data_IF_639375697173
#
_entry.id   IF_639375697173
#
_cell.length_a   1.000
_cell.length_b   1.000
_cell.length_c   1.000
_cell.angle_alpha   90.00
_cell.angle_beta   90.00
_cell.angle_gamma   90.00
#
_symmetry.space_group_name_H-M   'P 1'
#
loop_
_entity.id
_entity.type
_entity.pdbx_description
1 polymer ?
#
# COMPACT_ATOMS: atom_id res chain seq x y z
N UNK A 1 -25.45 22.34 6.98
CA UNK A 1 -23.52 22.69 7.55
C UNK A 1 -23.25 23.53 6.56
N UNK A 2 -23.25 24.94 6.57
CA UNK A 2 -22.52 25.42 5.11
C UNK A 2 -21.54 25.99 6.29
N UNK A 3 -20.38 26.00 5.55
CA UNK A 3 -18.73 26.61 6.19
C UNK A 3 -18.61 28.19 5.87
N UNK A 4 -18.97 29.35 6.83
CA UNK A 4 -18.80 30.50 6.92
C UNK A 4 -17.00 31.21 6.36
N UNK A 5 -16.56 31.80 5.91
CA UNK A 5 -15.45 32.31 5.08
C UNK A 5 -15.37 34.00 5.31
N UNK A 6 -15.02 34.60 5.93
CA UNK A 6 -14.57 36.52 5.76
C UNK A 6 -13.17 36.37 5.12
N UNK A 7 -13.71 37.66 4.44
CA UNK A 7 -12.87 38.53 3.68
C UNK A 7 -11.41 39.56 3.92
N UNK A 8 -10.18 39.42 3.58
CA UNK A 8 -9.66 40.69 3.59
C UNK A 8 -8.34 40.61 2.54
N UNK A 9 -8.89 41.32 1.22
CA UNK A 9 -8.14 41.59 -0.09
C UNK A 9 -6.85 42.47 0.61
N UNK A 10 -5.90 42.01 0.45
CA UNK A 10 -4.68 43.72 0.73
C UNK A 10 -4.46 43.78 -0.98
N UNK A 11 -4.71 44.29 -1.45
CA UNK A 11 -3.73 44.56 -3.14
C UNK A 11 -3.04 46.47 -2.52
N UNK A 12 -1.86 45.78 -2.65
CA UNK A 12 -0.86 47.22 -2.34
C UNK A 12 -0.90 47.78 -3.78
N UNK A 13 -1.65 48.65 -4.55
CA UNK A 13 -1.13 49.50 -5.24
C UNK A 13 -0.25 50.70 -5.11
N UNK A 14 0.82 50.52 -5.19
CA UNK A 14 1.75 51.99 -5.14
C UNK A 14 1.13 53.30 -6.35
N UNK A 15 0.43 54.35 -5.17
CA UNK A 15 0.55 55.57 -5.89
C UNK A 15 1.28 56.36 -6.33
N UNK A 16 1.45 56.74 -7.83
CA UNK A 16 2.31 57.96 -8.07
C UNK A 16 1.78 58.77 -8.15
N UNK A 17 2.04 59.53 -6.67
CA UNK A 17 1.65 61.08 -6.46
C UNK A 17 2.30 61.70 -5.21
N UNK A 18 3.51 62.07 -6.10
CA UNK A 18 4.49 63.50 -5.18
C UNK A 18 5.67 63.32 -6.02
N UNK A 19 5.59 63.88 -7.18
CA UNK A 19 6.18 64.38 -8.26
C UNK A 19 6.19 66.31 -8.70
N UNK A 20 5.88 66.63 -7.40
CA UNK A 20 5.76 68.41 -7.64
C UNK A 20 6.43 69.03 -5.63
N UNK A 21 7.39 68.70 -5.82
CA UNK A 21 8.21 69.77 -4.90
C UNK A 21 9.37 69.67 -5.57
N UNK A 22 10.02 70.07 -6.10
CA UNK A 22 11.20 70.81 -6.41
C UNK A 22 12.02 72.24 -5.33
N UNK A 23 12.28 71.78 -4.39
CA UNK A 23 12.77 73.10 -3.65
C UNK A 23 13.74 73.85 -4.17
N UNK A 24 13.22 75.16 -4.17
CA UNK A 24 13.62 76.57 -4.52
C UNK A 24 14.96 76.92 -3.47
N UNK A 25 16.14 75.60 -3.46
CA UNK A 25 16.96 75.92 -2.50
C UNK A 25 18.44 75.78 -3.53
N UNK A 26 18.16 75.46 -4.75
CA UNK A 26 19.38 75.55 -5.43
C UNK A 26 19.78 76.75 -6.40
N UNK A 27 18.62 77.49 -6.40
CA UNK A 27 19.29 78.54 -6.90
C UNK A 27 20.25 80.14 -6.22
N UNK A 28 19.62 80.03 -4.98
CA UNK A 28 20.82 80.70 -3.53
C UNK A 28 22.06 79.88 -3.56
N UNK A 29 22.57 79.37 -4.28
CA UNK A 29 23.89 78.64 -3.91
C UNK A 29 24.38 78.74 -5.37
N UNK A 30 24.03 79.28 -6.26
CA UNK A 30 24.71 79.76 -7.82
C UNK A 30 25.42 80.91 -7.80
N UNK A 31 25.15 82.00 -6.25
CA UNK A 31 25.75 83.33 -6.28
C UNK A 31 26.81 82.88 -5.79
N UNK A 32 27.41 82.17 -4.99
CA UNK A 32 28.72 82.00 -4.45
C UNK A 32 29.78 81.75 -4.69
N UNK A 33 29.68 80.42 -6.28
CA UNK A 33 30.68 80.27 -6.99
C UNK A 33 31.07 81.07 -8.34
N UNK A 34 30.27 82.47 -8.01
CA UNK A 34 30.91 83.31 -9.31
C UNK A 34 31.48 84.45 -8.67
N UNK A 35 31.53 84.77 -7.14
CA UNK A 35 32.11 85.58 -6.48
C UNK A 35 34.01 84.81 -5.94
N UNK A 36 33.45 83.22 -5.57
CA UNK A 36 34.87 82.50 -5.53
C UNK A 36 36.05 82.34 -6.43
N UNK A 37 35.31 82.46 -8.04
CA UNK A 37 36.31 82.10 -9.53
C UNK A 37 36.96 83.75 -9.43
N UNK A 38 35.88 84.86 -9.30
CA UNK A 38 36.62 86.30 -9.29
C UNK A 38 37.29 86.48 -8.08
N UNK A 39 37.32 85.69 -6.70
CA UNK A 39 38.52 86.04 -5.67
C UNK A 39 40.03 85.48 -6.33
N UNK A 40 39.56 83.88 -6.88
CA UNK A 40 40.56 82.86 -7.26
C UNK A 40 41.50 83.84 -8.66
N UNK A 41 40.87 84.19 -9.15
CA UNK A 41 41.07 85.09 -10.10
C UNK A 41 41.97 86.44 -9.77
N UNK A 42 41.41 87.11 -9.22
CA UNK A 42 42.31 88.06 -8.55
C UNK A 42 43.61 87.58 -7.62
N UNK A 43 43.88 86.40 -6.77
CA UNK A 43 44.14 86.37 -6.24
C UNK A 43 45.44 85.51 -7.29
N UNK A 44 45.26 84.93 -8.38
CA UNK A 44 46.69 84.59 -9.17
C UNK A 44 46.44 85.65 -9.95
N UNK A 45 46.20 86.60 -10.42
CA UNK A 45 46.75 88.19 -11.05
C UNK A 45 47.48 88.97 -10.29
N UNK A 46 46.76 88.57 -8.92
CA UNK A 46 48.13 89.32 -8.08
C UNK A 46 49.51 88.78 -7.69
N UNK A 47 49.91 87.18 -7.52
CA UNK A 47 50.57 86.28 -7.41
C UNK A 47 51.00 86.51 -8.55
N UNK A 48 50.98 86.72 -10.00
CA UNK A 48 51.75 86.72 -10.83
C UNK A 48 52.38 88.70 -11.12
N UNK A 49 52.01 89.12 -10.80
CA UNK A 49 53.00 90.67 -9.97
C UNK A 49 53.48 91.05 -9.42
N UNK A 50 53.58 89.97 -7.66
CA UNK A 50 54.48 90.02 -6.63
C UNK A 50 55.76 89.32 -6.88
N UNK A 51 55.90 88.61 -8.04
CA UNK A 51 57.46 87.66 -8.13
C UNK A 51 57.95 88.10 -9.40
N UNK A 52 57.99 89.50 -9.67
CA UNK A 52 58.86 90.14 -10.01
C UNK A 52 60.12 90.61 -9.59
N UNK A 53 60.82 89.90 -8.42
CA UNK A 53 61.82 90.36 -7.84
C UNK A 53 62.61 88.62 -7.97
N UNK A 54 63.90 88.96 -8.48
CA UNK A 54 65.13 87.72 -8.83
C UNK A 54 65.27 87.13 -7.72
N UNK A 55 64.64 85.69 -7.87
CA UNK A 55 64.79 84.69 -6.57
C UNK A 55 66.60 84.56 -6.76
N UNK A 56 67.44 83.82 -5.80
CA UNK A 56 68.46 83.65 -6.05
C UNK A 56 68.39 82.43 -6.46
N UNK A 57 70.19 82.19 -7.58
CA UNK A 57 70.55 80.42 -7.96
C UNK A 57 69.87 79.88 -7.52
N UNK A 58 70.28 79.94 -5.63
CA UNK A 58 69.97 78.74 -5.06
C UNK A 58 68.63 77.96 -4.98
N UNK A 59 67.51 79.18 -5.43
CA UNK A 59 66.84 78.53 -5.09
C UNK A 59 65.77 77.67 -6.76
N UNK A 60 66.70 78.28 -7.44
CA UNK A 60 66.42 77.28 -9.23
C UNK A 60 67.56 76.28 -8.96
N UNK A 61 68.66 76.21 -8.00
CA UNK A 61 68.93 74.49 -7.94
C UNK A 61 68.48 74.23 -7.15
N UNK A 62 67.75 74.34 -5.89
CA UNK A 62 66.60 73.48 -5.15
C UNK A 62 65.51 73.32 -5.86
N UNK A 63 65.03 73.91 -6.70
CA UNK A 63 64.10 73.36 -7.80
C UNK A 63 64.49 72.21 -8.91
N UNK A 64 65.50 73.13 -9.55
CA UNK A 64 66.43 71.76 -10.78
C UNK A 64 66.83 70.27 -9.65
N UNK A 65 67.20 70.35 -8.74
CA UNK A 65 67.16 68.74 -7.57
C UNK A 65 66.29 68.29 -7.27
N UNK A 66 65.00 69.11 -6.72
CA UNK A 66 64.05 68.22 -6.65
C UNK A 66 63.11 67.98 -7.91
N UNK A 67 63.08 68.85 -9.02
CA UNK A 67 62.98 68.24 -10.44
C UNK A 67 63.64 67.42 -11.13
N UNK A 68 64.79 67.04 -10.97
CA UNK A 68 65.68 65.60 -10.84
C UNK A 68 65.51 64.71 -10.46
N UNK A 69 64.39 64.53 -9.86
CA UNK A 69 63.39 63.08 -9.61
C UNK A 69 62.72 62.55 -10.28
N UNK A 70 62.59 62.28 -11.63
CA UNK A 70 62.22 61.00 -12.08
C UNK A 70 62.76 59.93 -11.65
N UNK A 71 62.10 58.77 -11.38
CA UNK A 71 62.01 57.49 -10.84
C UNK A 71 63.42 56.87 -9.84
N UNK A 72 62.43 57.56 -8.68
CA UNK A 72 62.99 56.72 -7.68
C UNK A 72 61.69 56.70 -6.39
N UNK A 73 60.50 56.60 -6.82
CA UNK A 73 59.21 56.15 -5.74
C UNK A 73 57.93 55.45 -6.43
N UNK A 74 58.84 54.69 -7.11
CA UNK A 74 57.49 53.69 -7.63
C UNK A 74 57.88 52.16 -7.39
N UNK A 75 58.35 51.94 -6.61
CA UNK A 75 58.69 50.08 -6.10
C UNK A 75 58.45 50.43 -4.37
N UNK A 76 57.13 50.57 -4.34
CA UNK A 76 56.72 49.87 -2.84
C UNK A 76 54.88 49.75 -3.17
N UNK A 77 54.56 50.54 -3.79
CA UNK A 77 52.99 50.45 -4.32
C UNK A 77 52.67 49.47 -5.47
N UNK A 78 53.63 48.70 -6.33
CA UNK A 78 53.14 47.53 -7.08
C UNK A 78 52.93 46.22 -6.05
N UNK A 79 54.37 46.37 -5.56
CA UNK A 79 53.96 44.92 -4.24
C UNK A 79 52.94 44.62 -3.58
N UNK A 80 52.29 46.06 -3.07
CA UNK A 80 51.08 46.03 -2.11
C UNK A 80 49.72 45.69 -3.41
N UNK A 81 50.22 46.61 -4.37
CA UNK A 81 48.79 46.40 -5.46
C UNK A 81 48.69 45.32 -5.68
N UNK A 82 49.87 44.53 -6.00
CA UNK A 82 49.92 43.06 -6.83
C UNK A 82 49.46 42.51 -5.98
N UNK A 83 49.98 42.09 -4.68
CA UNK A 83 49.45 41.56 -3.59
C UNK A 83 47.50 41.38 -2.97
N UNK A 84 47.62 43.02 -3.30
CA UNK A 84 45.96 43.24 -2.67
C UNK A 84 45.25 42.49 -4.10
N UNK A 85 45.48 42.51 -5.09
CA UNK A 85 45.10 42.33 -6.51
C UNK A 85 44.89 40.91 -6.37
N UNK A 86 45.88 39.79 -6.05
CA UNK A 86 45.71 38.42 -5.96
C UNK A 86 45.27 38.50 -4.62
N UNK A 87 44.91 38.67 -3.30
CA UNK A 87 44.13 38.59 -2.70
C UNK A 87 42.23 38.81 -3.02
N UNK A 88 42.36 39.61 -3.83
CA UNK A 88 40.90 39.93 -4.03
C UNK A 88 40.12 38.89 -5.23
N UNK A 89 41.41 38.71 -5.64
CA UNK A 89 40.72 37.33 -6.85
C UNK A 89 41.08 36.30 -5.99
N UNK A 90 41.46 35.76 -5.00
CA UNK A 90 41.77 34.68 -3.91
C UNK A 90 40.09 34.81 -3.39
N UNK A 91 39.54 36.09 -2.55
CA UNK A 91 38.71 36.40 -2.44
C UNK A 91 36.96 36.10 -3.39
N UNK A 92 37.47 36.51 -4.72
CA UNK A 92 36.37 35.76 -5.65
C UNK A 92 36.34 34.93 -5.96
N UNK A 93 36.84 33.89 -6.15
CA UNK A 93 37.44 32.20 -5.47
C UNK A 93 36.98 32.03 -5.08
N UNK A 94 37.20 32.28 -3.75
CA UNK A 94 36.36 31.59 -2.51
C UNK A 94 34.89 32.09 -2.56
N UNK A 95 34.42 33.28 -2.79
CA UNK A 95 33.19 33.54 -2.68
C UNK A 95 32.24 32.43 -3.79
N UNK A 96 33.17 32.30 -4.77
CA UNK A 96 32.17 32.01 -5.92
C UNK A 96 32.51 29.77 -5.25
N UNK A 97 33.08 29.52 -4.78
CA UNK A 97 33.36 28.01 -3.82
C UNK A 97 32.57 28.30 -2.89
N UNK A 98 32.16 28.85 -1.84
CA UNK A 98 30.93 29.09 -0.75
C UNK A 98 30.01 29.47 -1.39
N UNK A 99 29.75 30.06 -2.79
CA UNK A 99 28.23 29.53 -3.36
C UNK A 99 28.11 28.45 -3.83
N UNK A 100 29.28 27.86 -4.23
CA UNK A 100 28.62 26.56 -4.50
C UNK A 100 28.53 25.32 -3.41
N UNK A 101 29.10 25.51 -2.41
CA UNK A 101 28.85 24.85 -1.09
C UNK A 101 27.23 25.45 -0.87
N UNK A 102 27.12 26.88 -0.56
CA UNK A 102 25.93 26.78 -0.10
C UNK A 102 24.55 26.03 -1.09
N UNK A 103 25.35 25.83 -2.01
CA UNK A 103 23.95 25.15 -2.96
C UNK A 103 24.19 23.86 -2.85
N UNK A 104 25.44 23.30 -2.73
CA UNK A 104 25.50 21.74 -2.43
C UNK A 104 24.58 21.24 -0.87
N UNK A 105 24.83 21.96 0.04
CA UNK A 105 24.07 21.87 1.23
C UNK A 105 23.09 22.26 1.08
N UNK A 106 21.90 23.06 0.27
CA UNK A 106 20.55 23.52 0.25
C UNK A 106 20.37 21.78 -0.64
N UNK A 107 20.81 20.90 -1.04
CA UNK A 107 20.64 20.40 -2.40
C UNK A 107 20.77 18.94 -1.28
N UNK A 108 21.52 18.63 -0.87
CA UNK A 108 21.98 17.47 0.64
C UNK A 108 20.37 17.84 1.53
N UNK A 109 20.31 18.72 2.11
CA UNK A 109 19.07 18.99 3.00
C UNK A 109 17.63 19.06 2.25
N UNK A 110 17.61 19.34 1.26
CA UNK A 110 16.31 18.98 -0.03
C UNK A 110 16.37 17.15 0.31
N UNK A 111 17.69 16.86 0.02
CA UNK A 111 17.59 15.24 -0.43
C UNK A 111 17.04 14.30 0.94
N UNK A 112 17.72 15.15 2.02
CA UNK A 112 17.46 14.67 3.23
C UNK A 112 16.41 14.29 4.02
N UNK A 113 15.16 15.50 3.15
CA UNK A 113 13.99 15.80 3.64
C UNK A 113 13.11 14.72 2.88
N UNK A 114 13.51 14.59 1.48
CA UNK A 114 13.18 13.25 0.45
C UNK A 114 12.87 12.26 0.77
N UNK A 115 14.08 12.06 1.69
CA UNK A 115 14.47 10.34 1.78
C UNK A 115 14.30 9.98 2.99
N UNK A 116 13.36 11.16 4.27
CA UNK A 116 12.69 11.20 5.09
C UNK A 116 11.32 11.02 5.12
N UNK A 117 10.81 11.50 3.99
CA UNK A 117 9.25 11.53 3.43
C UNK A 117 9.00 9.77 3.17
N UNK A 118 10.32 9.41 1.90
CA UNK A 118 10.24 8.44 1.15
C UNK A 118 10.23 7.31 2.39
N UNK A 119 10.91 6.99 3.49
CA UNK A 119 10.92 6.55 4.69
C UNK A 119 9.60 6.34 5.37
N UNK A 120 9.05 7.06 5.71
CA UNK A 120 8.05 7.49 6.42
C UNK A 120 6.71 6.86 5.00
N UNK A 121 7.08 7.14 4.29
CA UNK A 121 5.54 6.19 3.31
C UNK A 121 5.95 5.05 3.24
N UNK A 122 7.09 4.49 2.68
CA UNK A 122 7.63 3.11 3.23
C UNK A 122 7.07 2.28 4.30
N UNK A 123 6.95 3.09 5.37
CA UNK A 123 7.10 2.18 6.85
C UNK A 123 5.53 2.67 6.75
N UNK A 124 4.61 3.24 6.23
CA UNK A 124 2.77 3.48 6.61
C UNK A 124 2.59 2.80 5.15
N UNK A 125 3.07 2.02 4.38
CA UNK A 125 3.13 1.16 3.23
C UNK A 125 3.28 0.08 4.05
N UNK A 126 4.08 -0.56 4.85
CA UNK A 126 4.27 -1.38 5.29
C UNK A 126 2.86 -1.67 6.56
N UNK A 127 2.92 -0.88 7.51
CA UNK A 127 1.99 -0.78 7.96
C UNK A 127 0.76 -1.41 7.77
N UNK A 128 0.04 -0.62 6.45
CA UNK A 128 -1.17 -0.96 5.94
C UNK A 128 -0.84 -2.52 5.73
N UNK A 129 -0.07 -2.67 4.85
CA UNK A 129 0.18 -4.35 4.80
C UNK A 129 0.08 -5.33 5.99
N UNK A 130 0.91 -4.64 6.64
CA UNK A 130 0.67 -5.92 7.88
C UNK A 130 -0.48 -5.62 8.58
N UNK A 131 -1.11 -4.15 8.44
CA UNK A 131 -2.43 -4.01 9.30
C UNK A 131 -3.54 -4.96 8.14
N UNK A 132 -3.53 -4.95 6.99
CA UNK A 132 -4.51 -5.97 5.84
C UNK A 132 -4.20 -7.41 6.11
N UNK A 133 -2.59 -8.16 6.75
CA UNK A 133 -2.15 -9.24 6.98
C UNK A 133 -3.14 -9.82 7.94
N UNK A 134 -3.02 -8.81 9.10
CA UNK A 134 -3.39 -9.23 10.47
C UNK A 134 -5.28 -8.67 10.54
N UNK A 135 -5.69 -7.94 9.35
CA UNK A 135 -7.11 -7.98 9.37
C UNK A 135 -7.74 -9.28 8.91
N UNK A 136 -6.76 -9.80 8.14
CA UNK A 136 -7.25 -11.59 7.16
C UNK A 136 -6.75 -12.50 7.81
N UNK A 137 -5.44 -12.36 9.24
CA UNK A 137 -5.43 -13.21 10.12
C UNK A 137 -6.89 -13.45 11.20
N UNK A 138 -6.91 -12.02 11.64
CA UNK A 138 -8.24 -12.35 12.84
C UNK A 138 -9.81 -12.62 12.07
N UNK A 139 -9.76 -12.59 10.74
CA UNK A 139 -10.79 -12.74 9.96
C UNK A 139 -11.12 -14.35 9.29
N UNK A 140 -10.05 -14.97 9.63
CA UNK A 140 -9.31 -16.65 9.28
C UNK A 140 -9.58 -17.26 10.51
N UNK A 141 -9.37 -16.28 11.75
CA UNK A 141 -9.03 -17.03 13.27
C UNK A 141 -10.97 -17.26 13.49
N UNK A 142 -11.67 -15.94 12.90
CA UNK A 142 -12.76 -15.63 13.07
C UNK A 142 -13.63 -17.03 12.32
N UNK A 143 -13.64 -17.67 11.33
CA UNK A 143 -13.94 -18.19 10.22
C UNK A 143 -13.51 -19.72 11.02
N UNK A 144 -12.29 -20.17 11.32
CA UNK A 144 -11.77 -21.12 11.88
C UNK A 144 -12.60 -21.56 13.20
N UNK A 145 -13.27 -20.27 14.02
CA UNK A 145 -13.76 -20.97 15.35
C UNK A 145 -15.01 -21.26 15.14
N UNK A 146 -15.84 -20.82 14.05
CA UNK A 146 -17.32 -20.54 13.83
C UNK A 146 -17.32 -22.54 12.63
N UNK A 147 -16.13 -22.51 12.15
CA UNK A 147 -15.88 -24.17 11.59
C UNK A 147 -16.05 -25.14 13.04
N UNK A 148 -15.17 -25.16 13.51
CA UNK A 148 -15.06 -25.69 14.71
C UNK A 148 -16.36 -25.90 15.57
N UNK A 149 -17.13 -24.69 15.53
CA UNK A 149 -18.42 -24.83 16.42
C UNK A 149 -19.32 -25.59 15.82
N UNK A 150 -19.90 -25.30 14.38
CA UNK A 150 -20.44 -26.34 13.81
C UNK A 150 -20.06 -27.57 13.40
N UNK A 151 -18.59 -28.16 13.58
CA UNK A 151 -18.46 -29.52 13.62
C UNK A 151 -18.12 -30.35 15.29
N UNK A 152 -18.15 -29.39 15.90
CA UNK A 152 -18.55 -29.64 17.37
C UNK A 152 -20.25 -29.95 17.60
N UNK A 153 -20.67 -29.02 17.22
CA UNK A 153 -22.14 -29.18 17.63
C UNK A 153 -22.65 -30.31 16.73
N UNK A 154 -22.21 -30.54 15.44
CA UNK A 154 -22.99 -31.95 14.53
C UNK A 154 -22.50 -32.67 15.27
N UNK A 155 -21.24 -33.25 16.06
CA UNK A 155 -20.64 -34.09 16.76
C UNK A 155 -21.44 -34.06 18.03
N UNK A 156 -22.23 -33.37 18.51
CA UNK A 156 -23.11 -33.34 19.83
C UNK A 156 -24.65 -34.24 19.29
N UNK A 157 -24.55 -33.64 17.85
CA UNK A 157 -26.02 -33.79 17.94
C UNK A 157 -26.25 -35.39 17.00
N UNK A 158 -25.37 -36.38 16.59
CA UNK A 158 -25.36 -36.94 16.16
C UNK A 158 -24.77 -38.07 17.43
N UNK A 159 -24.12 -37.50 18.33
CA UNK A 159 -24.28 -38.48 20.09
C UNK A 159 -25.80 -38.55 20.30
N UNK A 160 -26.23 -37.70 20.22
CA UNK A 160 -27.61 -37.19 20.91
C UNK A 160 -28.30 -38.07 20.30
N UNK A 161 -28.84 -37.81 18.99
CA UNK A 161 -29.31 -38.85 18.00
C UNK A 161 -29.10 -40.53 17.98
N UNK A 162 -28.07 -40.62 18.06
CA UNK A 162 -27.70 -42.05 18.62
C UNK A 162 -28.67 -42.78 20.02
N UNK A 163 -28.41 -41.87 20.72
CA UNK A 163 -28.59 -42.14 22.34
C UNK A 163 -30.16 -41.91 22.16
N UNK A 164 -30.86 -41.43 21.55
CA UNK A 164 -32.42 -41.13 21.30
C UNK A 164 -32.79 -42.48 20.19
N UNK A 165 -32.14 -43.22 19.11
CA UNK A 165 -32.34 -44.01 18.66
C UNK A 165 -32.45 -45.51 20.14
N UNK A 166 -30.82 -45.45 20.58
CA UNK A 166 -30.81 -46.44 21.72
C UNK A 166 -32.07 -46.54 22.43
N UNK A 167 -32.58 -45.64 23.07
CA UNK A 167 -33.59 -45.49 24.46
C UNK A 167 -35.05 -45.62 23.71
N UNK A 168 -35.00 -45.31 22.68
CA UNK A 168 -36.47 -45.82 21.83
C UNK A 168 -36.51 -47.37 21.35
N UNK A 169 -35.12 -48.06 21.19
CA UNK A 169 -35.19 -49.48 21.20
C UNK A 169 -35.22 -50.00 22.38
N UNK A 170 -34.96 -49.46 23.43
CA UNK A 170 -35.07 -50.28 24.51
C UNK A 170 -36.21 -49.65 25.09
N UNK A 171 -37.38 -49.18 24.90
CA UNK A 171 -38.38 -48.78 25.09
C UNK A 171 -39.43 -49.78 24.40
N UNK A 172 -39.24 -49.73 23.40
CA UNK A 172 -39.75 -50.58 22.28
C UNK A 172 -39.85 -51.91 22.46
N UNK A 173 -38.39 -52.52 23.25
CA UNK A 173 -37.98 -54.12 23.16
C UNK A 173 -38.71 -54.22 24.90
N UNK A 174 -39.23 -53.25 25.41
CA UNK A 174 -39.56 -53.21 26.72
C UNK A 174 -41.13 -53.38 26.87
N UNK A 175 -41.63 -52.86 25.68
CA UNK A 175 -43.04 -52.35 25.37
C UNK A 175 -43.50 -53.62 25.15
N UNK A 176 -42.62 -54.17 24.01
CA UNK A 176 -42.96 -55.69 23.28
C UNK A 176 -43.09 -56.86 24.52
N UNK A 177 -41.55 -56.55 25.35
CA UNK A 177 -42.15 -58.01 26.25
C UNK A 177 -43.28 -57.75 27.23
N UNK A 178 -43.70 -56.54 27.98
CA UNK A 178 -44.52 -56.31 28.46
C UNK A 178 -45.57 -56.78 27.98
N UNK A 179 -45.89 -56.64 26.28
CA UNK A 179 -47.31 -57.09 25.51
C UNK A 179 -47.55 -58.68 25.16
N UNK A 180 -45.92 -59.33 25.23
CA UNK A 180 -45.81 -60.63 25.09
C UNK A 180 -46.49 -61.50 26.47
N UNK A 181 -45.71 -60.93 27.62
CA UNK A 181 -46.37 -61.40 28.80
C UNK A 181 -47.41 -61.42 29.35
N UNK A 182 -48.05 -60.12 28.89
CA UNK A 182 -49.74 -60.03 28.75
C UNK A 182 -50.71 -60.78 27.87
N UNK A 183 -50.02 -61.53 26.61
CA UNK A 183 -50.78 -62.64 25.52
C UNK A 183 -49.92 -63.93 25.80
N UNK A 184 -49.14 -64.34 26.63
CA UNK A 184 -48.83 -65.24 26.88
C UNK A 184 -49.43 -65.60 28.49
N UNK A 185 -50.84 -65.13 29.08
CA UNK A 185 -50.90 -65.85 30.14
C UNK A 185 -51.49 -66.91 29.20
N UNK A 186 -52.33 -68.02 30.16
CA UNK A 186 -52.95 -69.50 29.81
C UNK A 186 -54.27 -69.16 29.42
N UNK A 187 -54.36 -68.54 27.43
CA UNK A 187 -55.29 -68.92 27.06
C UNK A 187 -54.89 -69.56 25.49
N UNK A 188 -55.18 -70.63 25.21
CA UNK A 188 -54.77 -71.95 24.25
C UNK A 188 -55.33 -70.86 23.04
N UNK A 189 -55.01 -71.69 21.76
CA UNK A 189 -55.62 -71.03 19.81
C UNK A 189 -55.10 -70.21 19.51
N UNK A 190 -54.45 -69.91 18.50
CA UNK A 190 -54.67 -69.21 17.12
C UNK A 190 -54.00 -68.53 16.33
N UNK A 191 -53.39 -69.20 15.36
CA UNK A 191 -52.53 -68.60 14.43
C UNK A 191 -52.82 -66.92 13.79
N UNK A 192 -51.97 -66.10 13.82
CA UNK A 192 -52.66 -65.23 12.33
C UNK A 192 -51.36 -65.26 11.43
N UNK A 193 -51.95 -65.73 10.31
CA UNK A 193 -51.42 -65.31 8.72
C UNK A 193 -51.10 -63.72 8.65
N UNK A 194 -50.05 -63.87 8.18
CA UNK A 194 -48.86 -62.30 7.65
C UNK A 194 -49.53 -62.69 5.95
N UNK A 195 -49.63 -61.71 5.56
CA UNK A 195 -49.73 -61.39 3.68
C UNK A 195 -48.41 -62.00 3.00
N UNK A 196 -48.99 -62.14 2.19
CA UNK A 196 -47.72 -62.82 0.95
C UNK A 196 -46.44 -62.06 0.55
N UNK A 197 -45.77 -61.87 1.72
CA UNK A 197 -44.41 -61.49 1.49
C UNK A 197 -43.42 -62.71 0.65
N UNK A 198 -42.57 -62.02 -0.20
CA UNK A 198 -41.71 -62.57 -1.16
C UNK A 198 -40.92 -63.40 -0.12
N UNK A 199 -41.26 -64.78 -0.12
CA UNK A 199 -39.89 -65.42 0.88
C UNK A 199 -38.82 -65.45 -0.32
N UNK A 200 -37.74 -64.94 0.14
CA UNK A 200 -36.66 -65.68 -1.11
C UNK A 200 -35.97 -66.27 0.11
N UNK A 201 -34.95 -67.91 -1.41
CA UNK A 201 -34.48 -68.24 -0.34
C UNK A 201 -33.13 -67.99 -0.60
N UNK A 202 -32.21 -68.53 0.39
CA UNK A 202 -30.35 -68.52 0.07
C UNK A 202 -29.67 -69.67 -0.50
N UNK A 203 -30.91 -70.24 -1.17
CA UNK A 203 -29.95 -71.44 -1.59
C UNK A 203 -30.39 -71.49 -3.31
N UNK A 204 -28.84 -71.12 -3.39
CA UNK A 204 -28.19 -70.24 -4.91
C UNK A 204 -26.96 -71.10 -5.11
N UNK A 205 -26.29 -71.14 -5.77
CA UNK A 205 -24.80 -71.07 -6.20
C UNK A 205 -23.96 -69.68 -6.12
N UNK A 206 -23.36 -69.76 -5.09
CA UNK A 206 -22.63 -68.12 -4.79
C UNK A 206 -21.42 -68.38 -5.86
N UNK A 207 -21.09 -69.21 -6.77
CA UNK A 207 -20.55 -68.83 -7.70
C UNK A 207 -21.72 -68.31 -9.04
N UNK A 208 -20.63 -66.85 -9.66
CA UNK A 208 -21.47 -66.45 -11.01
C UNK A 208 -21.02 -64.96 -11.30
N UNK A 209 -21.81 -64.30 -12.34
CA UNK A 209 -20.86 -63.41 -13.13
C UNK A 209 -21.88 -62.01 -12.82
N UNK A 210 -21.70 -61.07 -13.00
CA UNK A 210 -22.58 -59.60 -13.12
C UNK A 210 -22.73 -59.18 -14.27
N UNK A 211 -24.25 -59.66 -14.51
CA UNK A 211 -24.56 -58.98 -16.15
C UNK A 211 -25.47 -57.92 -15.99
N UNK A 212 -25.44 -56.69 -17.03
CA UNK A 212 -25.72 -55.53 -16.80
C UNK A 212 -27.18 -55.63 -18.05
N UNK A 213 -28.28 -55.61 -17.25
CA UNK A 213 -29.50 -55.85 -18.56
C UNK A 213 -29.55 -55.10 -19.57
N UNK A 214 -29.68 -55.43 -20.66
CA UNK A 214 -29.72 -54.64 -22.29
C UNK A 214 -31.47 -54.36 -22.48
N UNK A 215 -31.62 -53.36 -23.46
CA UNK A 215 -33.22 -52.83 -23.49
C UNK A 215 -33.68 -54.10 -24.39
N UNK A 216 -34.53 -54.83 -23.29
CA UNK A 216 -35.85 -56.10 -23.82
C UNK A 216 -35.19 -57.01 -23.15
N UNK A 217 -34.04 -57.20 -22.07
CA UNK A 217 -33.80 -58.34 -21.45
C UNK A 217 -34.91 -58.56 -20.29
N UNK A 218 -35.77 -59.67 -19.91
CA UNK A 218 -35.84 -60.13 -18.65
C UNK A 218 -35.47 -61.22 -17.99
N UNK A 219 -35.66 -61.57 -17.16
CA UNK A 219 -35.16 -62.72 -15.97
C UNK A 219 -34.73 -63.70 -16.49
N UNK A 220 -36.27 -64.16 -17.61
CA UNK A 220 -36.20 -65.36 -18.18
C UNK A 220 -35.29 -65.43 -19.06
N UNK A 221 -35.01 -64.19 -19.68
CA UNK A 221 -34.48 -64.60 -21.22
C UNK A 221 -32.76 -64.11 -21.04
N UNK A 222 -32.14 -63.69 -19.61
CA UNK A 222 -30.87 -63.97 -18.83
C UNK A 222 -30.83 -65.05 -18.76
N UNK A 223 -31.89 -65.53 -17.86
CA UNK A 223 -31.90 -66.93 -17.05
C UNK A 223 -31.59 -68.18 -18.18
N UNK A 224 -32.23 -68.41 -19.52
CA UNK A 224 -32.01 -68.61 -20.89
C UNK A 224 -30.36 -68.92 -21.12
N UNK A 225 -30.30 -67.51 -21.79
CA UNK A 225 -28.95 -67.47 -22.41
C UNK A 225 -27.91 -67.76 -21.36
N UNK A 226 -27.82 -67.46 -20.09
CA UNK A 226 -26.35 -68.52 -19.63
C UNK A 226 -26.74 -69.64 -18.66
N UNK A 227 -27.62 -70.24 -19.00
CA UNK A 227 -28.11 -71.67 -18.49
C UNK A 227 -28.14 -71.77 -16.96
N UNK A 228 -28.90 -70.68 -16.61
CA UNK A 228 -29.26 -70.42 -15.08
C UNK A 228 -30.48 -70.75 -14.94
N UNK A 229 -30.72 -70.73 -13.13
CA UNK A 229 -32.45 -70.78 -12.99
C UNK A 229 -33.08 -69.56 -13.04
N UNK A 230 -34.18 -69.16 -13.05
CA UNK A 230 -34.55 -68.05 -12.84
C UNK A 230 -35.25 -67.47 -11.29
N UNK A 231 -35.48 -68.88 -10.37
CA UNK A 231 -35.46 -68.64 -9.33
C UNK A 231 -33.72 -68.55 -8.42
N UNK A 232 -33.12 -68.86 -8.98
CA UNK A 232 -31.65 -68.47 -8.79
C UNK A 232 -31.13 -66.97 -8.33
N UNK A 233 -31.79 -66.44 -9.50
CA UNK A 233 -31.15 -65.06 -10.27
C UNK A 233 -32.61 -63.84 -9.00
N UNK A 234 -33.64 -64.38 -9.25
CA UNK A 234 -34.85 -63.63 -8.15
C UNK A 234 -34.51 -63.68 -7.33
N UNK A 235 -33.79 -65.26 -5.92
CA UNK A 235 -33.63 -65.27 -4.77
C UNK A 235 -32.06 -64.38 -4.59
N UNK A 236 -31.15 -64.30 -5.40
CA UNK A 236 -30.16 -63.78 -5.46
C UNK A 236 -29.93 -62.32 -5.36
N UNK A 237 -30.85 -61.64 -6.40
CA UNK A 237 -31.04 -60.09 -6.35
C UNK A 237 -32.44 -59.63 -5.55
N UNK A 238 -32.86 -60.50 -4.88
CA UNK A 238 -33.83 -60.07 -4.03
C UNK A 238 -35.30 -59.04 -4.84
N UNK A 239 -35.25 -60.33 -5.86
CA UNK A 239 -36.55 -59.10 -7.21
C UNK A 239 -37.93 -59.68 -6.59
N UNK A 240 -38.61 -59.18 -6.42
CA UNK A 240 -40.01 -59.37 -6.13
C UNK A 240 -40.71 -59.84 -7.41
N UNK A 241 -40.75 -58.97 -8.40
CA UNK A 241 -41.25 -59.20 -9.44
C UNK A 241 -41.13 -59.45 -10.70
N UNK A 242 -40.43 -60.50 -10.96
CA UNK A 242 -39.34 -61.09 -12.15
C UNK A 242 -39.62 -60.27 -13.54
N UNK A 243 -40.96 -59.84 -13.97
CA UNK A 243 -41.19 -58.92 -14.84
C UNK A 243 -40.54 -57.34 -15.08
N UNK A 244 -40.59 -57.14 -13.79
CA UNK A 244 -39.91 -55.80 -14.02
C UNK A 244 -38.62 -55.42 -13.73
N UNK A 245 -37.90 -56.10 -14.65
CA UNK A 245 -36.42 -55.39 -14.47
C UNK A 245 -35.99 -54.49 -15.17
N UNK A 246 -35.03 -52.94 -15.02
CA UNK A 246 -34.67 -52.43 -15.31
C UNK A 246 -33.32 -52.18 -16.27
N UNK A 247 -33.86 -52.48 -17.50
CA UNK A 247 -32.65 -51.19 -18.22
C UNK A 247 -31.45 -50.94 -17.63
N UNK A 248 -30.35 -51.38 -18.08
CA UNK A 248 -28.94 -51.06 -17.08
C UNK A 248 -28.27 -51.38 -16.00
N UNK A 249 -29.51 -51.96 -15.53
CA UNK A 249 -29.12 -52.75 -13.67
C UNK A 249 -27.95 -53.92 -13.90
N UNK A 250 -27.59 -53.82 -12.65
CA UNK A 250 -26.61 -55.07 -12.66
C UNK A 250 -27.30 -56.19 -12.35
N UNK A 251 -27.46 -57.72 -12.64
CA UNK A 251 -28.23 -58.80 -12.05
C UNK A 251 -26.83 -59.41 -11.82
N UNK A 252 -26.95 -60.23 -10.63
CA UNK A 252 -25.81 -61.73 -10.38
C UNK A 252 -26.81 -62.36 -11.12
N UNK A 253 -25.72 -63.20 -11.85
CA UNK A 253 -25.95 -64.63 -12.68
C UNK A 253 -25.75 -65.95 -11.85
N UNK A 254 -26.20 -66.22 -10.88
CA UNK A 254 -25.58 -67.56 -10.55
C UNK A 254 -25.36 -68.50 -11.39
N UNK A 255 -24.68 -69.64 -11.12
CA UNK A 255 -23.79 -70.72 -12.04
C UNK A 255 -24.34 -71.75 -11.51
N UNK A 256 -24.24 -73.43 -12.06
CA UNK A 256 -23.81 -74.37 -11.36
C UNK A 256 -22.79 -75.07 -11.14
#
# INVERSE_FOLDING_TARGET
MEPSFPPSLCRISWSLEKVDQIPKRFLASARDFSTLITVVDMLRITFSQALGLSLPAFFRLLLFICGCAPFFSQEASANVNVQFANMKQDMELVSRELAGLRTEVELLRRENAQLRVTVEQLTRRQNSTSGDARGLSRQMDARLQSLERRASQGEKEQIALQKNFDKKLKDLIAEMNAAFSQVNGPSTNGAPGGAPGASFSTDYPKNGFVHKVEKGETVSSIAVKYSSKIKWIIDSNRISDPTKVFVGKELFVPQK
#
